data_IF_778955692548
#
_entry.id   IF_778955692548
#
_cell.length_a   1.000
_cell.length_b   1.000
_cell.length_c   1.000
_cell.angle_alpha   90.00
_cell.angle_beta   90.00
_cell.angle_gamma   90.00
#
_symmetry.space_group_name_H-M   'P 1'
#
loop_
_entity.id
_entity.type
_entity.pdbx_description
1 polymer ?
#
# COMPACT_ATOMS: atom_id res chain seq x y z
N UNK A 1 15.62 -20.57 -17.69
CA UNK A 1 14.55 -21.59 -16.56
C UNK A 1 14.42 -20.77 -15.50
N UNK A 2 12.69 -20.86 -15.53
CA UNK A 2 12.18 -20.03 -14.40
C UNK A 2 12.21 -20.76 -12.95
N UNK A 3 12.88 -19.80 -12.26
CA UNK A 3 13.12 -20.92 -11.07
C UNK A 3 12.25 -20.68 -10.25
N UNK A 4 11.10 -19.66 -10.12
CA UNK A 4 9.67 -19.79 -9.49
C UNK A 4 8.83 -20.77 -9.87
N UNK A 5 8.75 -21.30 -11.31
CA UNK A 5 7.96 -22.46 -11.71
C UNK A 5 8.47 -23.54 -11.60
N UNK A 6 10.13 -23.60 -10.84
CA UNK A 6 10.69 -25.12 -10.08
C UNK A 6 10.07 -25.67 -8.61
N UNK A 7 10.00 -24.46 -7.75
CA UNK A 7 9.00 -24.70 -6.54
C UNK A 7 7.64 -24.92 -6.63
N UNK A 8 6.84 -24.70 -8.20
CA UNK A 8 5.74 -25.80 -8.35
C UNK A 8 5.43 -26.74 -7.86
N UNK A 9 4.83 -27.16 -7.06
CA UNK A 9 4.06 -28.30 -6.87
C UNK A 9 2.99 -28.69 -8.30
N UNK A 10 2.92 -30.00 -8.82
CA UNK A 10 2.23 -29.92 -10.09
C UNK A 10 0.83 -29.92 -9.71
N UNK A 11 0.40 -29.26 -8.38
CA UNK A 11 -1.32 -28.91 -8.13
C UNK A 11 -2.06 -27.96 -9.01
N UNK A 12 -2.45 -28.10 -10.34
CA UNK A 12 -3.05 -26.94 -11.37
C UNK A 12 -4.27 -26.63 -10.42
N UNK A 13 -4.59 -27.08 -9.57
CA UNK A 13 -5.99 -26.75 -8.74
C UNK A 13 -5.81 -25.53 -8.27
N UNK A 14 -4.44 -25.12 -7.29
CA UNK A 14 -4.23 -23.57 -7.00
C UNK A 14 -4.11 -22.52 -8.47
N UNK A 15 -3.70 -23.19 -9.13
CA UNK A 15 -3.45 -21.61 -10.40
C UNK A 15 -4.62 -21.04 -10.55
N UNK A 16 -4.37 -19.62 -10.34
CA UNK A 16 -5.16 -18.36 -9.93
C UNK A 16 -4.26 -17.63 -10.57
N UNK A 17 -4.78 -15.82 -10.40
CA UNK A 17 -4.20 -14.52 -10.60
C UNK A 17 -2.90 -13.99 -9.34
N UNK A 18 -3.30 -15.02 -8.04
CA UNK A 18 -2.21 -14.17 -7.45
C UNK A 18 -0.81 -15.65 -7.31
N UNK A 19 -1.25 -16.97 -7.55
CA UNK A 19 -0.58 -18.33 -8.18
C UNK A 19 -0.48 -18.57 -9.49
N UNK A 20 0.16 -18.17 -10.08
CA UNK A 20 0.34 -18.85 -11.98
C UNK A 20 0.70 -19.88 -11.94
N UNK A 21 1.58 -20.43 -10.76
CA UNK A 21 2.37 -22.00 -10.77
C UNK A 21 2.10 -22.90 -9.38
N UNK A 22 0.96 -22.60 -8.68
CA UNK A 22 0.82 -23.33 -7.92
C UNK A 22 1.87 -23.27 -6.67
N UNK A 23 2.26 -22.28 -6.45
CA UNK A 23 3.27 -22.37 -5.45
C UNK A 23 2.79 -22.26 -4.12
N UNK A 24 3.02 -23.56 -2.98
CA UNK A 24 2.94 -23.59 -1.72
C UNK A 24 3.72 -22.56 -0.60
N UNK A 25 2.92 -21.14 -1.25
CA UNK A 25 3.50 -20.31 0.03
C UNK A 25 3.70 -20.66 1.25
N UNK A 26 2.79 -21.40 2.42
CA UNK A 26 3.23 -21.49 3.26
C UNK A 26 4.63 -22.57 3.56
N UNK A 27 5.05 -23.37 2.60
CA UNK A 27 6.33 -24.19 2.44
C UNK A 27 7.49 -22.99 1.99
N UNK A 28 7.36 -21.97 1.12
CA UNK A 28 8.24 -21.33 0.53
C UNK A 28 8.41 -20.13 1.73
N UNK A 29 7.34 -19.65 2.71
CA UNK A 29 7.93 -18.89 4.03
C UNK A 29 9.36 -19.22 4.52
N UNK A 30 8.95 -20.80 4.71
CA UNK A 30 10.06 -21.54 5.53
C UNK A 30 11.42 -21.23 4.90
N UNK A 31 11.58 -21.26 3.67
CA UNK A 31 12.76 -20.73 2.84
C UNK A 31 13.70 -19.27 2.94
N UNK A 32 13.03 -18.22 3.48
CA UNK A 32 13.33 -17.07 3.84
C UNK A 32 14.45 -17.16 5.27
N UNK A 33 15.40 -16.46 5.15
CA UNK A 33 16.36 -16.29 6.25
C UNK A 33 15.51 -15.96 7.53
N UNK A 34 15.43 -15.75 8.96
CA UNK A 34 14.82 -15.38 10.03
C UNK A 34 15.57 -13.98 10.16
N UNK A 35 14.87 -13.20 10.37
CA UNK A 35 15.19 -11.37 10.25
C UNK A 35 15.51 -11.38 11.76
N UNK A 36 16.13 -10.69 12.14
CA UNK A 36 16.56 -10.44 13.75
C UNK A 36 15.49 -9.32 14.38
N UNK A 37 14.79 -8.68 13.49
CA UNK A 37 13.40 -7.56 13.69
C UNK A 37 12.23 -8.24 13.42
N UNK A 38 10.63 -8.09 13.44
CA UNK A 38 9.29 -8.03 12.97
C UNK A 38 9.75 -6.76 11.75
N UNK A 39 9.12 -7.61 10.86
CA UNK A 39 8.74 -6.39 9.31
C UNK A 39 7.67 -6.00 10.15
N UNK A 40 7.53 -4.19 9.74
CA UNK A 40 6.47 -3.01 10.05
C UNK A 40 5.67 -2.83 8.89
N UNK A 41 4.60 -3.27 8.65
CA UNK A 41 3.98 -2.86 7.37
C UNK A 41 2.83 -2.12 7.14
N UNK A 42 3.63 -0.79 6.51
CA UNK A 42 3.22 1.06 7.09
C UNK A 42 1.74 0.78 6.07
N UNK A 43 1.27 -0.16 5.49
CA UNK A 43 0.67 -0.03 4.08
C UNK A 43 -0.24 -1.30 4.02
N UNK A 44 -1.42 -1.42 4.71
CA UNK A 44 -2.68 -2.50 4.22
C UNK A 44 -3.88 -1.78 4.24
N UNK A 45 -5.21 -2.49 3.68
CA UNK A 45 -6.25 -2.76 3.76
C UNK A 45 -7.27 -3.57 4.66
N UNK A 46 -6.85 -4.29 5.51
CA UNK A 46 -7.39 -5.02 6.45
C UNK A 46 -8.89 -4.41 7.24
N UNK A 47 -10.06 -5.58 6.41
CA UNK A 47 -11.47 -5.40 6.79
C UNK A 47 -11.81 -6.55 6.67
N UNK A 48 -13.33 -6.95 7.19
CA UNK A 48 -13.91 -8.41 6.94
C UNK A 48 -13.18 -9.20 8.32
N UNK A 49 -13.89 -9.85 9.59
CA UNK A 49 -12.83 -10.48 10.29
C UNK A 49 -12.09 -11.77 10.27
N UNK A 50 -13.24 -12.16 9.41
CA UNK A 50 -13.09 -13.85 8.55
C UNK A 50 -11.57 -13.67 7.63
N UNK A 51 -11.54 -12.62 6.59
CA UNK A 51 -10.38 -12.98 5.90
C UNK A 51 -9.48 -12.31 6.39
N UNK A 52 -9.48 -11.40 7.36
CA UNK A 52 -8.17 -11.08 8.26
C UNK A 52 -7.37 -12.20 9.21
N UNK A 53 -8.70 -13.34 10.11
CA UNK A 53 -7.84 -14.10 10.44
C UNK A 53 -6.70 -15.34 9.43
N UNK A 54 -7.17 -14.77 7.97
CA UNK A 54 -6.23 -15.67 6.97
C UNK A 54 -5.45 -14.89 6.43
N UNK A 55 -5.48 -13.43 6.41
CA UNK A 55 -4.33 -12.26 6.55
C UNK A 55 -3.52 -12.47 7.72
N UNK A 56 -3.81 -12.65 8.56
CA UNK A 56 -2.72 -12.60 10.00
C UNK A 56 -1.90 -13.90 10.07
N UNK A 57 -2.39 -15.53 9.47
CA UNK A 57 -1.67 -16.32 8.84
C UNK A 57 -0.41 -16.01 7.96
N UNK A 58 -0.83 -15.46 7.10
CA UNK A 58 -0.08 -15.22 5.97
C UNK A 58 0.99 -13.92 6.11
N UNK A 59 0.71 -13.21 7.30
CA UNK A 59 1.86 -12.03 8.00
C UNK A 59 2.79 -12.96 8.41
N UNK A 60 2.26 -13.61 9.75
CA UNK A 60 2.60 -14.37 10.87
C UNK A 60 3.81 -14.96 9.96
N UNK A 61 3.72 -15.98 8.84
CA UNK A 61 4.59 -16.78 8.37
C UNK A 61 5.69 -15.98 7.50
N UNK A 62 5.49 -14.76 6.64
CA UNK A 62 6.51 -13.97 6.42
C UNK A 62 6.87 -13.11 7.43
N UNK A 63 7.04 -13.03 8.69
CA UNK A 63 7.88 -12.15 9.72
C UNK A 63 6.77 -10.78 9.81
N UNK A 64 5.94 -10.45 9.69
CA UNK A 64 5.16 -9.02 9.59
C UNK A 64 4.43 -9.28 11.19
N UNK A 65 5.19 -8.15 12.00
CA UNK A 65 5.21 -8.07 13.39
C UNK A 65 4.09 -6.66 13.80
N UNK A 66 4.26 -6.19 12.82
CA UNK A 66 2.77 -4.72 12.98
C UNK A 66 2.71 -4.50 11.59
N UNK A 67 1.27 -4.43 11.73
CA UNK A 67 0.62 -3.45 10.74
C UNK A 67 -0.06 -2.30 10.58
N UNK A 68 -0.05 -1.47 10.05
CA UNK A 68 -0.74 0.01 9.55
C UNK A 68 -1.87 -0.15 8.89
N UNK A 69 -3.14 -0.02 9.52
CA UNK A 69 -4.27 -0.73 8.24
C UNK A 69 -5.11 0.52 8.30
N UNK A 70 -5.62 0.62 6.88
CA UNK A 70 -7.02 1.98 6.00
C UNK A 70 -8.23 0.96 6.43
N UNK A 71 -8.40 0.18 7.81
CA UNK A 71 -9.77 -0.31 8.15
C UNK A 71 -10.62 0.52 8.37
N UNK A 72 -12.09 0.39 7.66
CA UNK A 72 -13.19 1.53 7.88
C UNK A 72 -13.58 1.79 9.41
N UNK A 73 -13.58 2.06 9.95
CA UNK A 73 -13.69 3.29 11.12
C UNK A 73 -15.10 2.22 12.16
N UNK A 74 -16.19 1.64 11.49
CA UNK A 74 -17.01 0.89 11.91
C UNK A 74 -16.41 -0.57 12.17
N UNK A 75 -15.10 -1.33 11.39
CA UNK A 75 -14.52 -2.46 11.77
C UNK A 75 -13.43 -2.29 12.99
N UNK A 76 -12.96 -1.72 13.22
CA UNK A 76 -11.80 -0.85 13.99
C UNK A 76 -11.78 -2.00 14.85
N UNK A 77 -12.99 -2.29 16.15
CA UNK A 77 -13.01 -2.90 17.20
C UNK A 77 -12.59 -4.47 16.74
N UNK A 78 -13.61 -5.17 15.67
CA UNK A 78 -13.45 -6.48 15.36
C UNK A 78 -11.89 -6.33 14.97
N UNK A 79 -10.98 -5.29 13.99
CA UNK A 79 -9.78 -5.53 13.91
C UNK A 79 -8.55 -6.10 14.79
N UNK A 80 -9.22 -5.00 16.18
CA UNK A 80 -8.45 -5.32 17.67
C UNK A 80 -8.71 -6.59 17.90
N UNK A 81 -9.88 -7.36 17.97
CA UNK A 81 -9.77 -8.55 18.57
C UNK A 81 -9.26 -9.37 17.55
N UNK A 82 -9.01 -9.17 16.29
CA UNK A 82 -8.15 -10.42 15.31
C UNK A 82 -6.49 -10.00 15.63
N UNK A 83 -6.42 -8.92 15.93
CA UNK A 83 -4.51 -8.95 16.20
C UNK A 83 -4.15 -8.19 17.22
N UNK A 84 -4.86 -7.85 18.51
CA UNK A 84 -4.43 -7.45 19.66
C UNK A 84 -3.43 -5.90 18.79
N UNK A 85 -2.29 -5.51 20.06
CA UNK A 85 -1.17 -4.74 19.62
C UNK A 85 -0.79 -5.06 18.02
N UNK A 86 -0.54 -5.58 17.36
CA UNK A 86 0.09 -5.92 16.43
C UNK A 86 -0.78 -4.98 15.08
N UNK A 87 -1.94 -4.44 15.43
CA UNK A 87 -2.39 -3.84 14.05
C UNK A 87 -2.37 -2.27 14.71
N UNK A 88 -1.94 -1.17 13.97
CA UNK A 88 -2.07 0.50 14.39
C UNK A 88 -3.35 0.83 13.01
N UNK A 89 -4.00 1.78 13.05
CA UNK A 89 -4.95 2.08 11.97
C UNK A 89 -4.39 3.55 11.26
N UNK A 90 -5.05 3.77 10.22
CA UNK A 90 -4.83 4.93 9.36
C UNK A 90 -6.43 5.40 9.12
N UNK A 91 -6.97 6.50 8.92
CA UNK A 91 -7.79 7.32 9.00
C UNK A 91 -8.21 7.30 7.72
N UNK A 92 -9.53 6.74 7.58
CA UNK A 92 -9.76 7.14 5.72
C UNK A 92 -11.39 7.37 5.95
N UNK A 93 -12.04 7.88 4.71
CA UNK A 93 -13.10 8.23 4.37
C UNK A 93 -13.91 6.92 4.26
N UNK A 94 -14.86 7.43 4.39
CA UNK A 94 -16.49 6.38 4.16
C UNK A 94 -16.63 5.87 2.70
N UNK A 95 -15.85 4.60 2.48
CA UNK A 95 -16.00 4.48 0.78
C UNK A 95 -17.25 3.83 0.16
N UNK A 96 -18.12 3.33 1.58
CA UNK A 96 -19.28 2.57 1.19
C UNK A 96 -20.16 3.39 1.16
N UNK A 97 -20.03 4.49 1.88
CA UNK A 97 -21.28 5.43 1.90
C UNK A 97 -22.44 5.94 0.65
N UNK A 98 -23.57 6.28 0.55
CA UNK A 98 -24.51 6.71 -0.41
C UNK A 98 -24.35 8.17 -0.35
N UNK A 99 -24.35 9.36 0.32
CA UNK A 99 -23.77 10.24 0.38
C UNK A 99 -21.96 10.21 0.19
N UNK A 100 -21.89 10.37 -0.90
CA UNK A 100 -20.05 10.60 -1.12
C UNK A 100 -19.85 12.35 -0.99
N UNK A 101 -20.54 13.22 -1.22
CA UNK A 101 -20.35 14.33 -1.00
C UNK A 101 -19.88 14.62 0.15
N UNK A 102 -20.69 14.16 1.47
CA UNK A 102 -20.30 14.52 2.61
C UNK A 102 -19.60 13.70 2.96
N UNK A 103 -19.41 11.95 2.63
CA UNK A 103 -19.01 11.42 3.61
C UNK A 103 -17.26 11.25 2.82
N UNK A 104 -17.34 12.34 1.55
CA UNK A 104 -15.45 12.63 1.13
C UNK A 104 -15.26 13.75 1.75
N UNK A 105 -15.84 14.88 2.37
CA UNK A 105 -15.95 16.02 2.44
C UNK A 105 -16.44 16.39 4.32
N UNK A 106 -17.47 16.60 4.54
CA UNK A 106 -17.68 17.27 5.92
C UNK A 106 -17.45 15.26 6.96
N UNK A 107 -18.22 14.67 6.86
CA UNK A 107 -17.96 13.32 7.33
C UNK A 107 -16.67 12.61 7.20
N UNK A 108 -16.27 13.30 6.52
CA UNK A 108 -14.33 12.37 6.55
C UNK A 108 -13.93 13.22 7.81
N UNK A 109 -14.04 15.14 8.14
CA UNK A 109 -13.79 15.56 9.11
C UNK A 109 -14.14 14.61 10.53
N UNK A 110 -15.41 14.52 10.68
CA UNK A 110 -15.62 13.76 11.73
C UNK A 110 -15.52 12.47 12.06
N UNK A 111 -14.85 11.52 11.08
CA UNK A 111 -14.34 10.05 10.65
C UNK A 111 -12.58 10.16 11.54
N UNK A 112 -11.79 11.29 11.02
CA UNK A 112 -10.87 11.46 11.54
C UNK A 112 -10.44 11.69 12.82
N UNK A 113 -11.69 12.62 14.03
CA UNK A 113 -11.75 12.70 15.37
C UNK A 113 -11.81 11.44 16.13
N UNK A 114 -13.45 10.60 15.13
CA UNK A 114 -13.53 9.40 15.55
C UNK A 114 -12.60 8.35 15.36
N UNK A 115 -11.82 8.36 14.40
CA UNK A 115 -10.37 7.05 14.45
C UNK A 115 -9.34 7.64 15.40
N UNK A 116 -8.61 9.20 15.61
CA UNK A 116 -8.46 10.08 16.70
C UNK A 116 -8.77 9.25 18.12
N UNK A 117 -9.76 9.46 18.47
CA UNK A 117 -10.38 9.06 19.83
C UNK A 117 -10.24 7.46 19.88
N UNK A 118 -10.13 6.57 18.63
CA UNK A 118 -9.20 5.36 18.98
C UNK A 118 -8.20 5.04 18.84
N UNK A 119 -7.26 5.60 19.09
CA UNK A 119 -5.31 5.79 19.00
C UNK A 119 -5.21 5.92 17.59
N UNK A 120 -5.88 6.10 16.83
CA UNK A 120 -5.34 6.31 15.19
C UNK A 120 -4.39 7.79 15.22
N UNK A 121 -3.22 7.47 14.48
CA UNK A 121 -2.41 9.03 14.43
C UNK A 121 -1.70 9.17 12.78
N UNK A 122 -2.73 8.34 12.19
CA UNK A 122 -2.17 8.45 10.45
C UNK A 122 -3.67 8.78 9.92
N UNK A 123 -4.16 9.96 8.80
CA UNK A 123 -4.79 9.90 8.22
C UNK A 123 -4.39 9.67 6.69
N UNK A 124 -5.23 9.16 5.80
CA UNK A 124 -4.81 8.77 4.40
C UNK A 124 -5.47 9.78 3.53
N UNK A 125 -5.12 10.64 2.39
CA UNK A 125 -5.62 11.51 1.28
C UNK A 125 -5.56 10.76 0.28
N UNK A 126 -6.52 10.17 -0.32
CA UNK A 126 -6.49 9.77 -1.50
C UNK A 126 -6.81 10.24 -2.75
N UNK A 127 -5.86 10.88 -3.73
CA UNK A 127 -5.86 12.08 -4.24
C UNK A 127 -5.53 11.25 -6.05
N UNK A 128 -5.57 10.26 -5.99
CA UNK A 128 -5.19 9.74 -7.57
C UNK A 128 -6.17 10.09 -8.79
N UNK A 129 -5.32 10.36 -9.72
CA UNK A 129 -5.86 10.62 -11.10
C UNK A 129 -7.42 10.40 -11.53
N UNK A 130 -7.37 8.89 -10.87
CA UNK A 130 -8.58 8.51 -10.75
C UNK A 130 -9.69 9.19 -9.73
N UNK A 131 -9.80 9.93 -9.07
CA UNK A 131 -9.75 10.71 -7.93
C UNK A 131 -11.44 11.43 -8.71
N UNK A 132 -10.90 12.27 -10.17
CA UNK A 132 -11.63 13.57 -10.98
C UNK A 132 -12.70 12.64 -11.41
N UNK A 133 -13.47 10.85 -11.55
CA UNK A 133 -14.39 10.43 -12.08
C UNK A 133 -14.79 10.41 -10.87
N UNK A 134 -15.06 10.21 -9.44
CA UNK A 134 -15.97 10.44 -8.05
C UNK A 134 -16.40 12.08 -8.39
N UNK A 135 -15.24 13.08 -7.85
CA UNK A 135 -15.66 14.03 -8.36
C UNK A 135 -16.71 14.62 -9.47
N UNK A 136 -16.49 13.90 -10.82
CA UNK A 136 -17.46 14.31 -11.74
C UNK A 136 -19.07 13.64 -11.01
N UNK A 137 -18.82 12.72 -10.23
CA UNK A 137 -20.31 11.92 -10.13
C UNK A 137 -20.78 12.53 -8.93
N UNK A 138 -20.22 13.52 -7.98
CA UNK A 138 -20.33 14.44 -6.77
C UNK A 138 -21.28 15.75 -7.75
N UNK A 139 -20.38 15.88 -8.30
CA UNK A 139 -20.62 17.31 -9.30
C UNK A 139 -19.68 18.48 -8.51
N UNK A 140 -18.56 18.06 -8.08
CA UNK A 140 -17.77 18.95 -7.46
C UNK A 140 -16.64 18.79 -7.74
N UNK A 141 -15.68 18.91 -8.93
CA UNK A 141 -14.49 18.84 -9.48
C UNK A 141 -13.69 18.91 -8.74
N UNK A 142 -13.77 19.76 -7.53
CA UNK A 142 -12.20 20.14 -7.23
C UNK A 142 -12.79 19.33 -5.76
N UNK A 143 -13.43 18.60 -5.34
CA UNK A 143 -13.56 17.71 -3.84
C UNK A 143 -12.56 17.25 -3.73
N UNK A 144 -11.98 16.39 -4.79
CA UNK A 144 -10.95 15.20 -4.17
C UNK A 144 -10.16 15.59 -4.33
N UNK A 145 -9.63 16.61 -5.04
CA UNK A 145 -7.89 17.53 -5.38
C UNK A 145 -7.36 17.72 -3.81
N UNK A 146 -6.14 16.59 -3.87
CA UNK A 146 -5.14 17.21 -2.27
C UNK A 146 -5.17 18.80 -1.76
N UNK A 147 -5.04 19.53 -2.84
CA UNK A 147 -5.50 20.83 -2.60
C UNK A 147 -6.64 21.57 -2.39
N UNK A 148 -7.95 21.01 -2.48
CA UNK A 148 -8.94 21.47 -2.34
C UNK A 148 -9.55 21.86 -0.75
N UNK A 149 -10.24 23.58 -0.71
CA UNK A 149 -10.63 23.39 0.72
C UNK A 149 -10.94 22.87 1.77
N UNK A 150 -12.00 21.39 1.38
CA UNK A 150 -12.77 20.89 2.13
C UNK A 150 -11.55 19.94 2.90
N UNK A 151 -10.34 19.59 2.09
CA UNK A 151 -9.22 18.59 2.44
C UNK A 151 -8.30 19.04 3.00
N UNK A 152 -8.18 20.58 2.81
CA UNK A 152 -7.36 21.50 4.00
C UNK A 152 -7.45 21.29 5.06
N UNK A 153 -9.14 21.90 5.12
CA UNK A 153 -10.12 21.91 7.02
C UNK A 153 -9.41 20.17 7.07
N UNK A 154 -9.81 18.87 6.51
CA UNK A 154 -9.52 18.09 6.99
C UNK A 154 -7.67 17.85 7.67
N UNK A 155 -7.48 18.38 6.77
CA UNK A 155 -5.84 18.47 7.19
C UNK A 155 -5.53 19.10 8.41
N UNK A 156 -6.24 20.26 8.31
CA UNK A 156 -5.91 21.20 9.68
C UNK A 156 -6.16 20.49 10.87
N UNK A 157 -8.20 19.64 10.93
CA UNK A 157 -8.16 19.01 12.02
C UNK A 157 -7.02 18.32 12.56
N UNK A 158 -6.75 17.76 11.77
CA UNK A 158 -6.00 15.79 11.57
C UNK A 158 -4.19 17.01 12.27
N UNK A 159 -3.92 17.87 11.87
CA UNK A 159 -2.55 18.71 12.30
C UNK A 159 -3.07 18.78 13.65
N UNK A 160 -4.07 19.51 13.94
CA UNK A 160 -3.95 20.33 15.20
C UNK A 160 -4.84 18.83 16.05
N UNK A 161 -4.81 17.58 15.68
CA UNK A 161 -5.09 16.53 16.80
C UNK A 161 -3.90 15.91 16.76
N UNK A 162 -2.07 16.30 16.09
CA UNK A 162 -1.18 15.84 16.12
C UNK A 162 -1.02 14.73 14.98
N UNK A 163 -1.65 14.27 14.27
CA UNK A 163 -1.66 13.05 13.57
C UNK A 163 -0.91 13.44 12.38
N UNK A 164 -0.02 12.23 11.68
CA UNK A 164 0.58 12.36 10.59
C UNK A 164 0.22 12.03 8.92
N UNK A 165 0.24 12.64 8.12
CA UNK A 165 -0.14 12.17 6.57
C UNK A 165 0.03 11.28 5.82
N UNK A 166 -0.76 10.41 5.16
CA UNK A 166 -0.32 9.25 3.97
C UNK A 166 -0.97 9.79 3.05
N UNK A 167 -0.65 9.66 1.58
CA UNK A 167 -1.73 9.98 0.60
C UNK A 167 -0.90 9.37 -0.30
N UNK A 168 -1.76 9.21 -1.54
CA UNK A 168 -1.78 8.25 -2.82
C UNK A 168 -2.11 9.70 -3.81
N UNK A 169 -1.08 9.80 -4.86
CA UNK A 169 -0.82 10.71 -5.28
C UNK A 169 -0.94 10.78 -7.04
N UNK A 170 -0.20 9.62 -7.47
CA UNK A 170 -0.68 9.04 -8.90
C UNK A 170 -0.02 7.54 -8.85
N UNK A 171 -0.83 7.42 -10.25
CA UNK A 171 -0.47 5.80 -10.46
C UNK A 171 0.65 5.11 -11.41
N UNK A 172 0.52 4.30 -11.77
CA UNK A 172 1.53 3.67 -12.94
C UNK A 172 1.85 4.31 -14.82
N UNK A 173 3.00 4.50 -14.78
CA UNK A 173 3.30 4.92 -16.54
C UNK A 173 2.52 4.27 -17.29
N UNK A 174 1.98 2.88 -17.23
CA UNK A 174 1.19 2.29 -17.86
C UNK A 174 -0.57 2.89 -17.95
N UNK A 175 -0.47 3.37 -16.73
CA UNK A 175 -2.04 3.57 -16.34
C UNK A 175 -2.16 5.47 -17.38
N UNK A 176 -1.15 6.06 -17.35
CA UNK A 176 -1.09 7.38 -17.75
C UNK A 176 -0.92 6.91 -19.16
N UNK A 177 -0.43 6.07 -19.75
CA UNK A 177 -0.32 6.09 -21.29
C UNK A 177 -1.81 4.80 -21.97
N UNK A 178 -2.75 4.89 -20.53
CA UNK A 178 -3.57 4.34 -21.16
C UNK A 178 -4.85 4.49 -20.67
N UNK A 179 -5.44 4.51 -19.14
CA UNK A 179 -6.81 4.83 -18.58
C UNK A 179 -6.47 6.50 -18.41
N UNK A 180 -5.72 7.06 -18.34
CA UNK A 180 -5.55 8.63 -18.33
C UNK A 180 -4.52 9.25 -19.11
N UNK A 181 -5.09 8.51 -20.71
CA UNK A 181 -4.36 9.17 -22.16
C UNK A 181 -4.98 9.93 -21.83
N UNK A 182 -6.34 10.62 -21.43
CA UNK A 182 -6.46 12.18 -21.89
C UNK A 182 -6.11 12.78 -20.94
N UNK A 183 -5.00 13.23 -21.00
CA UNK A 183 -4.62 14.58 -20.37
C UNK A 183 -5.36 15.94 -19.56
N UNK A 184 -6.66 16.09 -20.46
CA UNK A 184 -7.15 17.27 -20.79
C UNK A 184 -8.56 16.85 -19.07
N UNK A 185 -8.64 15.82 -18.99
CA UNK A 185 -8.98 15.04 -18.19
C UNK A 185 -8.74 15.11 -16.18
N UNK A 186 -7.41 13.98 -16.98
CA UNK A 186 -6.48 13.92 -15.79
C UNK A 186 -5.29 14.15 -15.41
N UNK A 187 -5.04 15.41 -16.65
CA UNK A 187 -3.87 15.66 -16.59
C UNK A 187 -2.46 15.07 -16.23
N UNK A 188 -1.40 15.95 -16.54
CA UNK A 188 0.19 15.03 -16.83
C UNK A 188 0.32 14.31 -15.55
N UNK A 189 1.15 13.08 -15.21
CA UNK A 189 1.70 12.72 -14.25
C UNK A 189 2.50 13.44 -13.52
N UNK A 190 3.24 14.45 -13.99
CA UNK A 190 3.49 15.31 -13.13
C UNK A 190 2.81 16.45 -12.53
N UNK A 191 1.87 16.61 -13.03
CA UNK A 191 0.60 17.55 -12.79
C UNK A 191 0.19 17.44 -11.26
N UNK A 192 0.08 16.32 -10.95
CA UNK A 192 -0.39 14.98 -9.69
C UNK A 192 0.34 15.60 -8.40
N UNK A 193 1.84 16.07 -9.16
CA UNK A 193 2.99 16.49 -7.92
C UNK A 193 2.51 18.27 -7.57
N UNK A 194 2.18 18.92 -8.05
CA UNK A 194 1.69 20.34 -7.56
C UNK A 194 0.78 19.88 -6.77
N UNK A 195 -0.14 19.68 -6.10
CA UNK A 195 -1.22 20.16 -5.17
C UNK A 195 -0.47 19.41 -3.93
N UNK A 196 0.45 18.56 -4.04
CA UNK A 196 1.74 17.88 -2.86
C UNK A 196 2.47 18.68 -2.36
N UNK A 197 3.15 19.25 -3.71
CA UNK A 197 4.10 20.32 -3.28
C UNK A 197 3.89 21.04 -2.27
N UNK A 198 2.47 21.58 -2.69
CA UNK A 198 1.81 22.87 -2.01
C UNK A 198 1.57 22.50 0.05
N UNK A 199 1.27 21.08 -0.35
CA UNK A 199 0.19 20.66 1.17
C UNK A 199 1.67 20.43 1.59
N UNK A 200 2.86 19.86 1.38
CA UNK A 200 4.10 19.61 2.07
C UNK A 200 4.63 20.75 2.93
N UNK A 201 4.78 21.97 1.74
CA UNK A 201 4.95 22.97 2.35
C UNK A 201 4.28 23.82 3.24
N UNK A 202 3.04 23.82 3.09
CA UNK A 202 2.35 23.79 4.02
C UNK A 202 1.49 23.40 5.83
N UNK A 203 1.97 22.13 5.72
CA UNK A 203 1.49 21.05 6.82
C UNK A 203 3.07 20.58 6.62
N UNK A 204 4.11 21.00 8.08
CA UNK A 204 5.17 20.54 8.13
C UNK A 204 5.84 19.45 9.02
N UNK A 205 4.24 18.42 9.45
CA UNK A 205 4.63 17.05 9.84
C UNK A 205 4.84 16.16 8.82
N UNK A 206 5.08 15.22 9.62
CA UNK A 206 6.04 13.63 8.10
C UNK A 206 4.41 13.46 7.64
N UNK A 207 4.66 13.00 6.41
CA UNK A 207 3.72 12.62 5.03
C UNK A 207 4.24 11.33 4.45
N UNK A 208 3.84 10.54 4.56
CA UNK A 208 3.32 9.11 3.58
C UNK A 208 3.07 9.17 2.53
N UNK A 209 4.06 9.52 1.41
CA UNK A 209 3.80 9.09 -0.23
C UNK A 209 3.48 7.37 -0.18
N UNK A 210 2.34 7.00 -0.59
CA UNK A 210 2.50 5.43 -0.77
C UNK A 210 3.01 4.91 -2.53
N UNK A 211 3.84 4.22 -2.56
CA UNK A 211 4.06 3.36 -3.82
C UNK A 211 4.86 4.10 -4.29
N UNK A 212 6.18 3.98 -3.75
CA UNK A 212 7.53 4.95 -3.81
C UNK A 212 6.79 6.09 -4.47
N UNK A 213 5.99 7.18 -3.60
CA UNK A 213 5.60 8.30 -4.08
C UNK A 213 4.76 8.66 -5.46
N UNK A 214 4.28 7.07 -5.92
CA UNK A 214 3.69 6.87 -7.12
C UNK A 214 4.31 7.16 -8.42
N UNK A 215 5.66 7.19 -8.45
CA UNK A 215 6.66 7.23 -9.39
C UNK A 215 8.06 5.99 -9.56
N UNK A 216 8.03 5.41 -9.13
CA UNK A 216 8.73 3.92 -8.77
C UNK A 216 9.52 3.75 -10.23
N UNK A 217 8.87 4.25 -11.40
CA UNK A 217 9.71 4.36 -12.83
C UNK A 217 10.68 5.47 -12.62
N UNK A 218 10.38 6.42 -11.71
CA UNK A 218 11.69 7.42 -12.08
C UNK A 218 11.85 7.81 -10.62
N UNK A 219 13.21 7.01 -10.17
CA UNK A 219 14.16 7.32 -9.02
C UNK A 219 14.60 8.82 -9.04
N UNK A 220 14.95 9.50 -10.57
CA UNK A 220 15.72 10.75 -10.26
C UNK A 220 14.48 11.78 -10.01
N UNK A 221 13.25 11.58 -10.40
CA UNK A 221 12.36 12.72 -10.41
C UNK A 221 11.98 12.47 -8.56
N UNK A 222 12.20 11.32 -8.02
CA UNK A 222 11.83 11.36 -6.35
C UNK A 222 13.14 11.62 -5.51
N UNK A 223 14.10 11.78 -6.50
CA UNK A 223 15.31 12.35 -5.69
C UNK A 223 15.53 13.84 -5.57
N UNK A 224 14.80 14.76 -6.42
CA UNK A 224 14.52 16.03 -6.27
C UNK A 224 13.47 15.97 -5.44
N UNK A 225 12.41 15.08 -5.83
CA UNK A 225 11.72 15.19 -4.53
C UNK A 225 11.40 15.44 -2.85
N UNK A 226 12.42 14.22 -2.90
CA UNK A 226 12.98 14.64 -1.38
C UNK A 226 13.60 14.98 -1.23
N UNK A 227 15.08 15.92 -1.83
CA UNK A 227 15.58 16.81 -1.61
C UNK A 227 14.93 18.23 -1.35
N UNK A 228 13.68 18.65 -1.68
CA UNK A 228 13.16 19.58 -1.43
C UNK A 228 11.89 20.00 -0.48
N UNK A 229 11.47 18.45 0.13
CA UNK A 229 10.82 18.48 1.17
C UNK A 229 11.08 17.49 2.18
N UNK A 230 11.82 17.78 3.28
CA UNK A 230 12.81 16.49 4.28
C UNK A 230 11.49 15.88 4.95
N UNK A 231 9.98 16.54 5.26
CA UNK A 231 9.08 15.75 6.09
C UNK A 231 8.65 14.82 5.15
N UNK A 232 9.25 14.50 3.34
CA UNK A 232 8.06 13.67 2.57
C UNK A 232 8.77 12.16 3.19
N UNK A 233 8.32 10.93 3.43
CA UNK A 233 8.61 9.75 3.46
C UNK A 233 7.81 8.75 2.36
N UNK A 234 8.29 7.72 1.73
CA UNK A 234 7.40 6.96 0.65
C UNK A 234 7.67 5.57 1.13
N UNK A 235 6.19 4.56 0.81
CA UNK A 235 6.04 3.55 1.01
C UNK A 235 6.42 2.57 0.02
N UNK A 236 6.80 1.54 -0.01
CA UNK A 236 7.20 0.51 -0.91
C UNK A 236 5.69 -0.47 -1.35
N UNK A 237 4.84 -0.11 -0.75
CA UNK A 237 3.44 -0.90 -1.18
C UNK A 237 2.94 -0.86 -2.48
N UNK A 238 1.66 -2.16 -2.81
CA UNK A 238 1.65 -1.90 -4.46
C UNK A 238 2.62 -3.31 -5.09
N UNK A 239 2.40 -4.30 -4.56
CA UNK A 239 3.39 -5.71 -4.70
C UNK A 239 3.47 -5.84 -6.29
N UNK A 240 2.22 -5.44 -7.20
CA UNK A 240 2.03 -5.96 -8.37
C UNK A 240 3.26 -4.87 -9.01
N UNK A 241 3.15 -3.37 -9.13
CA UNK A 241 3.67 -2.77 -9.41
C UNK A 241 5.28 -2.20 -9.14
N UNK A 242 5.44 -2.50 -7.82
CA UNK A 242 6.53 -2.82 -7.53
C UNK A 242 7.51 -4.10 -7.50
N UNK A 243 7.28 -4.82 -8.10
CA UNK A 243 7.71 -6.30 -8.80
C UNK A 243 8.30 -5.32 -10.67
N UNK A 244 7.44 -5.16 -10.83
CA UNK A 244 7.21 -4.70 -12.33
C UNK A 244 8.53 -3.88 -12.53
N UNK A 245 8.41 -2.56 -11.74
CA UNK A 245 9.21 -1.46 -12.37
C UNK A 245 10.65 -1.28 -11.19
N UNK A 246 10.20 -2.11 -10.26
CA UNK A 246 11.73 -1.37 -9.43
C UNK A 246 12.57 -3.16 -9.71
N UNK A 247 12.10 -4.30 -10.26
CA UNK A 247 12.64 -5.20 -10.84
C UNK A 247 13.80 -4.78 -12.28
N UNK A 248 13.31 -3.69 -12.99
CA UNK A 248 13.50 -2.96 -14.35
C UNK A 248 14.75 -1.63 -13.50
N UNK A 249 14.57 -1.30 -12.50
CA UNK A 249 15.74 -0.70 -11.79
C UNK A 249 17.25 -1.16 -11.75
N UNK A 250 18.13 -0.32 -12.82
CA UNK A 250 19.56 -1.02 -12.26
C UNK A 250 20.04 -0.99 -10.66
N UNK A 251 20.58 -2.37 -9.87
CA UNK A 251 20.95 -2.76 -8.23
C UNK A 251 21.41 -1.36 -8.12
N UNK A 252 22.53 -0.97 -8.50
CA UNK A 252 23.69 -0.14 -8.63
C UNK A 252 22.48 1.20 -8.11
N UNK A 253 22.11 1.90 -8.56
CA UNK A 253 20.93 2.61 -8.32
C UNK A 253 20.27 3.04 -7.08
N UNK A 254 19.49 2.11 -7.31
CA UNK A 254 18.79 1.61 -6.41
C UNK A 254 19.32 1.68 -4.92
N UNK A 255 20.55 1.07 -4.99
CA UNK A 255 21.25 1.05 -3.34
C UNK A 255 21.32 2.21 -3.54
N UNK A 256 21.97 3.14 -4.43
CA UNK A 256 22.73 4.44 -4.02
C UNK A 256 21.19 5.22 -3.65
N UNK A 257 19.89 5.44 -4.22
CA UNK A 257 18.90 5.96 -3.95
C UNK A 257 18.07 5.56 -2.09
N UNK A 258 18.36 4.22 -2.43
CA UNK A 258 17.89 3.73 -0.54
C UNK A 258 18.84 4.32 0.40
N UNK A 259 20.63 4.27 0.00
CA UNK A 259 21.31 4.83 1.07
C UNK A 259 21.05 6.13 1.75
N UNK A 260 21.04 7.07 0.05
CA UNK A 260 20.83 8.52 0.34
C UNK A 260 19.51 8.67 1.39
N UNK A 261 18.48 8.04 0.93
CA UNK A 261 17.57 7.94 1.71
C UNK A 261 16.77 7.21 2.92
N UNK A 262 18.03 6.83 3.53
CA UNK A 262 18.14 5.76 4.72
C UNK A 262 16.91 6.17 5.93
N UNK A 263 16.36 5.36 6.30
CA UNK A 263 15.17 6.04 7.33
C UNK A 263 14.20 6.71 6.78
N UNK A 264 13.42 6.72 5.74
CA UNK A 264 12.88 7.90 4.54
C UNK A 264 11.61 6.85 3.39
N UNK A 265 12.11 5.78 3.72
CA UNK A 265 11.81 4.83 2.81
C UNK A 265 11.25 3.64 4.15
N UNK A 266 9.89 3.09 3.58
CA UNK A 266 9.09 2.56 4.44
C UNK A 266 8.70 1.27 4.05
N UNK A 267 8.09 0.10 4.50
CA UNK A 267 7.90 -1.32 3.95
C UNK A 267 6.52 -0.91 3.95
N UNK A 268 5.95 -1.35 3.01
CA UNK A 268 4.40 -1.60 2.73
C UNK A 268 3.89 -2.42 1.90
N UNK A 269 2.64 -3.33 1.92
CA UNK A 269 2.15 -4.14 1.07
C UNK A 269 1.02 -3.97 -0.34
N UNK A 270 0.24 -2.75 0.67
CA UNK A 270 -1.30 -2.74 0.03
C UNK A 270 -2.04 -3.84 -0.38
N UNK A 271 -1.68 -4.58 0.82
CA UNK A 271 -2.89 -5.59 1.09
C UNK A 271 -4.48 -5.55 1.02
N UNK A 272 -5.39 -5.95 0.45
CA UNK A 272 -6.46 -5.79 0.92
C UNK A 272 -6.89 -7.25 1.64
N UNK A 273 -7.98 -7.16 2.49
CA UNK A 273 -8.33 -8.43 2.88
C UNK A 273 -10.38 -7.62 3.50
N UNK A 274 -11.08 -9.05 3.12
CA UNK A 274 -12.81 -8.19 2.90
C UNK A 274 -13.04 -9.72 2.71
N UNK A 275 -14.44 -9.78 3.42
CA UNK A 275 -15.20 -11.20 3.66
C UNK A 275 -15.35 -11.87 2.56
N UNK A 276 -16.03 -10.76 1.75
CA UNK A 276 -16.14 -11.80 0.07
C UNK A 276 -15.03 -12.29 -0.38
N UNK A 277 -14.02 -12.44 0.04
CA UNK A 277 -12.48 -12.88 -1.01
C UNK A 277 -13.36 -14.36 -0.61
N UNK A 278 -14.21 -15.08 0.72
CA UNK A 278 -14.52 -16.43 0.91
C UNK A 278 -15.52 -16.66 0.52
N UNK A 279 -16.25 -16.07 -0.34
CA UNK A 279 -17.68 -16.39 -1.57
C UNK A 279 -17.07 -16.82 -2.42
N UNK A 280 -18.14 -17.04 -3.57
CA UNK A 280 -17.86 -17.94 -4.81
C UNK A 280 -18.09 -16.50 -5.32
N UNK A 281 -17.36 -16.36 -6.84
CA UNK A 281 -16.56 -15.06 -7.23
C UNK A 281 -17.94 -14.33 -8.22
N UNK A 282 -19.37 -15.14 -8.62
CA UNK A 282 -19.76 -15.02 -9.15
C UNK A 282 -20.90 -13.07 -8.92
N UNK A 283 -21.14 -12.33 -9.37
CA UNK A 283 -21.69 -10.52 -9.22
C UNK A 283 -20.68 -9.97 -8.28
N UNK A 284 -19.17 -10.04 -8.12
CA UNK A 284 -18.57 -9.46 -7.24
C UNK A 284 -18.07 -8.27 -7.84
N UNK A 285 -17.97 -7.60 -7.18
CA UNK A 285 -16.86 -6.15 -7.55
C UNK A 285 -15.49 -6.78 -7.86
N UNK A 286 -14.51 -5.77 -8.88
CA UNK A 286 -13.14 -5.88 -9.04
C UNK A 286 -12.64 -6.73 -7.99
N UNK A 287 -12.09 -5.76 -6.79
CA UNK A 287 -11.63 -6.21 -5.67
C UNK A 287 -12.19 -7.61 -5.05
N UNK A 288 -13.55 -7.84 -4.69
CA UNK A 288 -13.69 -8.79 -4.35
C UNK A 288 -13.87 -10.09 -4.96
N UNK A 289 -13.68 -10.01 -5.64
CA UNK A 289 -13.26 -11.16 -7.27
C UNK A 289 -12.10 -11.76 -7.24
N UNK A 290 -11.03 -11.31 -6.59
CA UNK A 290 -9.47 -11.40 -6.64
C UNK A 290 -9.57 -12.72 -5.81
N UNK A 291 -10.20 -13.16 -4.80
CA UNK A 291 -10.21 -14.63 -4.38
C UNK A 291 -11.91 -15.22 -4.27
N UNK A 292 -11.89 -16.38 -4.37
CA UNK A 292 -13.63 -17.38 -3.87
C UNK A 292 -13.33 -17.90 -2.84
N UNK A 293 -12.35 -18.50 -1.97
CA UNK A 293 -12.13 -19.49 -1.53
C UNK A 293 -11.22 -18.88 -0.49
N UNK A 294 -10.97 -19.58 0.79
CA UNK A 294 -10.07 -19.83 1.80
C UNK A 294 -8.72 -19.69 1.08
N UNK A 295 -8.28 -20.62 0.23
CA UNK A 295 -7.03 -21.06 -0.22
C UNK A 295 -6.45 -19.68 -1.11
N UNK A 296 -7.32 -19.73 -2.08
CA UNK A 296 -7.44 -18.16 -2.54
C UNK A 296 -6.94 -17.24 -1.96
N UNK A 297 -7.97 -16.92 -0.92
CA UNK A 297 -7.70 -15.79 -0.29
C UNK A 297 -6.13 -15.29 0.52
N UNK A 298 -5.84 -16.98 1.15
CA UNK A 298 -4.65 -17.12 1.75
C UNK A 298 -3.44 -16.95 0.54
N UNK A 299 -3.47 -17.19 -0.46
CA UNK A 299 -2.23 -17.34 -1.66
C UNK A 299 -2.92 -15.55 -2.18
N UNK A 300 -3.65 -15.12 -2.06
CA UNK A 300 -3.85 -13.91 -2.70
C UNK A 300 -3.01 -12.93 -1.41
N UNK A 301 -3.33 -13.05 -0.64
CA UNK A 301 -2.30 -12.33 1.02
C UNK A 301 -1.03 -12.41 0.70
N UNK A 302 -0.57 -14.03 0.94
CA UNK A 302 0.87 -14.82 0.77
C UNK A 302 2.05 -14.56 -0.29
N UNK A 303 1.09 -14.35 -1.46
CA UNK A 303 2.05 -14.03 -2.65
C UNK A 303 2.68 -12.92 -2.25
N UNK A 304 2.03 -12.08 -1.98
CA UNK A 304 2.64 -10.42 -2.15
C UNK A 304 3.77 -10.10 -1.14
N UNK A 305 3.25 -10.69 0.00
CA UNK A 305 4.65 -11.05 0.97
C UNK A 305 5.81 -11.93 0.51
N UNK A 306 5.70 -12.70 -0.58
CA UNK A 306 6.27 -13.44 -0.34
C UNK A 306 7.41 -12.91 -1.44
N UNK A 307 6.91 -11.96 -2.70
CA UNK A 307 7.18 -11.24 -3.98
C UNK A 307 8.07 -10.33 -3.26
N UNK A 308 7.43 -9.55 -2.72
CA UNK A 308 8.32 -8.33 -2.13
C UNK A 308 9.35 -8.72 -1.39
N UNK A 309 9.16 -9.72 -0.33
CA UNK A 309 10.62 -10.42 0.24
C UNK A 309 11.61 -11.13 -0.76
N UNK A 310 11.08 -11.90 -2.19
CA UNK A 310 12.09 -12.31 -2.99
C UNK A 310 12.52 -10.86 -3.68
N UNK A 311 11.73 -10.13 -3.95
CA UNK A 311 12.71 -8.85 -4.59
C UNK A 311 13.47 -7.66 -4.13
N UNK A 312 13.64 -7.86 -2.25
CA UNK A 312 14.33 -7.03 -1.36
C UNK A 312 15.42 -8.11 -1.35
N UNK A 313 15.14 -9.25 -0.62
CA UNK A 313 16.46 -10.45 -0.20
C UNK A 313 16.83 -10.92 -0.86
N UNK A 314 16.88 -11.41 -2.03
CA UNK A 314 17.13 -12.36 -3.22
C UNK A 314 17.47 -11.55 -4.33
N UNK A 315 18.49 -12.63 -5.24
CA UNK A 315 18.92 -12.31 -6.38
C UNK A 315 18.81 -12.47 -7.31
N UNK A 316 17.43 -13.63 -6.86
CA UNK A 316 16.86 -14.81 -7.66
C UNK A 316 16.40 -13.83 -8.65
N UNK A 317 15.81 -14.61 -10.51
CA UNK A 317 15.21 -13.95 -11.14
C UNK A 317 14.33 -15.34 -11.99
N UNK A 318 12.91 -14.80 -12.24
CA UNK A 318 12.28 -15.46 -12.56
C UNK A 318 11.19 -14.35 -12.93
N UNK A 319 9.84 -15.27 -13.73
CA UNK A 319 8.50 -14.78 -13.83
C UNK A 319 7.36 -14.83 -12.65
N UNK A 320 7.72 -13.26 -12.21
CA UNK A 320 6.49 -13.34 -11.21
C UNK A 320 4.96 -14.67 -11.49
N UNK A 321 4.78 -15.37 -10.13
CA UNK A 321 3.80 -16.30 -9.65
C UNK A 321 2.27 -14.96 -9.84
N UNK A 322 2.69 -13.63 -9.77
CA UNK A 322 1.27 -12.98 -9.45
C UNK A 322 1.12 -12.56 -11.01
N UNK A 323 0.16 -12.62 -11.49
CA UNK A 323 -0.65 -11.90 -12.38
C UNK A 323 -0.67 -10.52 -12.70
N UNK A 324 0.16 -10.29 -13.77
CA UNK A 324 -0.23 -8.19 -13.82
C UNK A 324 -1.07 -7.71 -15.24
N UNK A 325 -2.22 -7.65 -14.80
CA UNK A 325 -3.53 -6.95 -16.17
C UNK A 325 -2.86 -5.54 -16.52
N UNK A 326 -1.48 -5.31 -16.21
CA UNK A 326 -1.12 -4.01 -16.66
C UNK A 326 -0.72 -4.23 -18.02
N UNK A 327 -0.26 -5.39 -17.75
CA UNK A 327 0.56 -6.02 -19.13
C UNK A 327 -0.15 -5.82 -20.30
N UNK A 328 -1.39 -6.77 -20.05
CA UNK A 328 -2.57 -6.79 -20.90
C UNK A 328 -2.84 -5.81 -21.42
N UNK A 329 -3.43 -4.61 -20.44
CA UNK A 329 -3.73 -3.31 -20.80
C UNK A 329 -2.90 -2.34 -21.79
N UNK A 330 -1.63 -2.68 -21.53
CA UNK A 330 -0.85 -1.64 -22.64
C UNK A 330 -0.51 -2.22 -23.85
N UNK A 331 -0.61 -3.92 -23.71
CA UNK A 331 0.07 -4.44 -25.29
C UNK A 331 -1.33 -5.73 -25.66
N UNK A 332 -2.38 -5.63 -25.33
CA UNK A 332 -3.23 -6.64 -25.43
C UNK A 332 -3.33 -7.51 -26.68
N UNK A 333 -2.41 -7.62 -27.55
CA UNK A 333 -2.04 -8.61 -28.54
C UNK A 333 -1.02 -9.06 -28.01
N UNK A 334 -0.52 -9.01 -27.23
CA UNK A 334 0.95 -9.68 -26.90
C UNK A 334 0.09 -10.34 -25.18
N UNK A 335 -0.07 -9.63 -24.65
CA UNK A 335 -0.16 -10.37 -23.61
C UNK A 335 -1.64 -10.81 -23.03
N UNK A 336 -2.05 -11.84 -22.05
CA UNK A 336 -3.18 -12.46 -21.36
C UNK A 336 -3.48 -11.64 -19.91
N UNK A 337 -4.68 -11.86 -19.12
CA UNK A 337 -4.66 -11.54 -17.89
C UNK A 337 -3.88 -12.39 -17.06
N UNK A 338 -3.59 -13.12 -17.59
CA UNK A 338 -2.33 -14.17 -16.51
C UNK A 338 -0.96 -14.11 -16.76
N UNK A 339 -0.87 -13.34 -17.39
CA UNK A 339 0.48 -12.97 -17.75
C UNK A 339 1.40 -11.82 -16.43
N UNK A 340 2.83 -12.10 -16.56
CA UNK A 340 3.16 -11.30 -15.16
C UNK A 340 4.77 -10.69 -15.77
N UNK A 341 5.22 -10.16 -15.06
CA UNK A 341 6.34 -9.34 -15.38
C UNK A 341 7.65 -10.36 -14.54
N UNK A 342 8.73 -9.64 -15.02
CA UNK A 342 9.82 -10.48 -14.56
C UNK A 342 10.06 -10.35 -12.97
N UNK A 343 9.90 -10.97 -11.88
CA UNK A 343 10.74 -10.62 -10.59
C UNK A 343 12.14 -10.70 -10.67
N UNK A 344 13.17 -9.76 -10.52
CA UNK A 344 14.14 -9.78 -10.61
C UNK A 344 14.61 -9.07 -9.19
N UNK A 345 15.00 -10.14 -8.35
CA UNK A 345 15.67 -9.67 -6.72
C UNK A 345 16.87 -8.68 -6.83
N UNK A 346 16.52 -7.94 -5.53
CA UNK A 346 17.69 -6.35 -5.55
C UNK A 346 18.61 -7.02 -4.41
N UNK A 347 19.07 -8.12 -3.75
CA UNK A 347 19.73 -8.56 -2.64
C UNK A 347 20.54 -7.18 -2.01
N UNK A 348 19.43 -6.39 -1.40
CA UNK A 348 19.49 -5.03 -0.43
C UNK A 348 20.80 -5.48 0.92
N UNK A 349 21.64 -4.65 0.83
CA UNK A 349 22.55 -4.95 1.93
C UNK A 349 21.61 -5.19 3.35
N UNK A 350 22.27 -5.66 4.53
CA UNK A 350 21.19 -5.88 5.50
C UNK A 350 21.14 -5.07 6.33
N UNK A 351 21.87 -3.61 6.28
CA UNK A 351 21.45 -2.23 7.28
C UNK A 351 20.42 -1.75 6.32
N UNK A 352 20.36 -1.93 5.16
CA UNK A 352 19.03 -1.20 4.40
C UNK A 352 18.00 -1.80 4.40
N UNK A 353 18.36 -3.44 4.22
CA UNK A 353 16.77 -4.11 4.75
C UNK A 353 16.21 -3.50 5.92
N UNK A 354 17.12 -3.86 7.07
CA UNK A 354 16.52 -3.25 8.37
C UNK A 354 15.79 -1.90 8.49
N UNK A 355 16.52 -0.73 7.95
CA UNK A 355 16.12 -0.01 7.44
C UNK A 355 14.66 0.25 6.77
N UNK A 356 14.64 -0.50 5.76
CA UNK A 356 13.36 -0.48 4.64
C UNK A 356 12.23 -1.05 5.85
N UNK A 357 12.54 -2.55 6.29
CA UNK A 357 11.51 -3.43 6.90
C UNK A 357 11.31 -2.79 8.32
N UNK A 358 11.75 -2.09 8.79
CA UNK A 358 11.81 -1.86 10.80
C UNK A 358 12.09 -0.27 11.31
N UNK A 359 13.20 -0.32 10.85
CA UNK A 359 13.72 0.88 11.54
C UNK A 359 13.10 2.14 11.32
N UNK A 360 12.92 2.72 10.24
CA UNK A 360 12.55 3.47 9.27
C UNK A 360 10.76 3.97 9.98
N UNK A 361 10.40 2.51 9.74
CA UNK A 361 8.82 2.48 10.48
C UNK A 361 9.24 3.25 12.20
N UNK A 362 9.68 2.19 12.81
CA UNK A 362 9.64 2.52 13.85
C UNK A 362 10.05 3.76 13.95
N UNK A 363 11.06 4.50 14.13
CA UNK A 363 11.55 5.71 14.01
C UNK A 363 10.20 6.76 14.39
N UNK A 364 9.88 6.74 12.89
CA UNK A 364 8.99 7.34 12.51
C UNK A 364 7.82 7.61 13.50
N UNK A 365 7.17 6.50 13.66
CA UNK A 365 6.12 6.22 13.71
C UNK A 365 5.07 5.56 15.44
N UNK A 366 6.39 5.05 16.04
CA UNK A 366 5.98 4.37 17.45
C UNK A 366 6.01 5.85 18.02
N UNK A 367 6.86 6.57 18.63
CA UNK A 367 6.74 7.87 19.37
C UNK A 367 5.37 8.13 19.47
N UNK A 368 4.33 8.58 18.23
CA UNK A 368 3.35 8.88 18.49
C UNK A 368 2.16 8.01 19.13
N UNK A 369 2.59 7.01 19.25
CA UNK A 369 1.42 5.96 19.85
C UNK A 369 1.93 6.01 21.57
N UNK A 370 3.28 5.49 22.03
CA UNK A 370 3.89 6.43 23.14
C UNK A 370 3.45 6.63 23.61
N UNK A 371 3.11 8.53 23.69
CA UNK A 371 2.42 9.48 23.91
C UNK A 371 1.00 9.83 24.18
N UNK A 372 0.26 8.51 23.20
CA UNK A 372 -0.83 8.34 23.52
C UNK A 372 -1.47 7.86 25.12
N UNK A 373 -0.71 6.69 25.13
CA UNK A 373 -0.84 6.17 26.35
C UNK A 373 -0.35 6.76 27.41
N UNK A 374 0.62 7.69 27.65
CA UNK A 374 0.97 8.18 28.75
C UNK A 374 -0.47 9.67 29.18
N UNK A 375 -0.47 9.83 27.61
CA UNK A 375 -1.76 11.26 27.90
C UNK A 375 -3.19 10.06 28.65
N UNK A 376 -3.16 9.56 28.59
CA UNK A 376 -4.74 8.14 28.70
C UNK A 376 -4.77 7.88 30.27
N UNK A 377 -3.44 7.84 30.64
CA UNK A 377 -3.17 7.27 32.25
C UNK A 377 -3.14 8.36 33.48
N UNK A 378 -3.11 9.53 32.80
CA UNK A 378 -3.03 11.20 33.29
C UNK A 378 -4.74 11.81 33.48
N UNK A 379 -5.66 11.08 32.89
CA UNK A 379 -7.21 11.41 32.71
C UNK A 379 -8.27 10.61 33.59
N UNK A 380 -7.03 9.60 34.34
CA UNK A 380 -7.88 8.95 35.25
C UNK A 380 -7.54 8.64 36.44
#
# INVERSE_FOLDING_TARGET
MNRFAQAATQDTSRINPSNRFGVDYAAEAATFSPLPFPIIDVHSHINGPKAARIYQKAAELYGIGLTYSMTQLEEVQAMREVFGDRIRFIAVPRWSGQDKKHDMGAGFIERIEGYHALGCRITKFWAAPRSVEIAKSIGDPTLMRLDSPVRQQAMQVAHDLGMYFMTHIADPDTWFATKYADASIYGSKSDQYLPLERMLDRFTQPWIAAHMGGWPENLGFLNGLLDRHPNLYLDTSAAKWMIREISQQPRQQLIEFLTRFKGRILYGSDIVTMDEHLAPAENKMEMAAKASDREQAFDLYASRYWALRKLWESDERGESPIADPDLKMVAPDRHSDMDAPMLIGKSLPRDLLGSLYHDAAHTLLEPLHAQSQAGATQRM
#
